data_IF_622582171786
#
_entry.id   IF_622582171786
#
_cell.length_a   1.000
_cell.length_b   1.000
_cell.length_c   1.000
_cell.angle_alpha   90.00
_cell.angle_beta   90.00
_cell.angle_gamma   90.00
#
_symmetry.space_group_name_H-M   'P 1'
#
loop_
_entity.id
_entity.type
_entity.pdbx_description
1 polymer ?
#
# COMPACT_ATOMS: atom_id res chain seq x y z
N UNK A 1 -5.71 -36.73 -50.99
CA UNK A 1 -5.75 -37.05 -49.47
C UNK A 1 -5.08 -35.73 -48.72
N UNK A 2 -4.95 -34.77 -47.81
CA UNK A 2 -4.55 -33.83 -47.45
C UNK A 2 -2.95 -33.71 -47.86
N UNK A 3 -3.17 -32.05 -48.18
CA UNK A 3 -3.41 -30.54 -47.64
C UNK A 3 -1.58 -30.56 -46.83
N UNK A 4 -1.67 -28.64 -47.15
CA UNK A 4 -0.51 -28.00 -46.59
C UNK A 4 0.51 -28.11 -46.49
N UNK A 5 1.51 -27.22 -46.78
CA UNK A 5 0.88 -25.36 -46.49
C UNK A 5 2.27 -24.64 -47.33
N UNK A 6 1.89 -23.64 -47.93
CA UNK A 6 2.86 -22.73 -48.35
C UNK A 6 3.36 -22.08 -47.08
N UNK A 7 5.04 -21.51 -47.36
CA UNK A 7 5.44 -20.99 -46.09
C UNK A 7 6.21 -19.37 -46.79
N UNK A 8 4.45 -18.84 -46.46
CA UNK A 8 5.31 -17.29 -46.68
C UNK A 8 5.12 -16.94 -45.17
N UNK A 9 6.69 -15.86 -44.89
CA UNK A 9 6.83 -14.58 -45.02
C UNK A 9 5.62 -14.07 -43.71
N UNK A 10 6.69 -13.89 -42.16
CA UNK A 10 7.05 -12.43 -41.91
C UNK A 10 7.82 -11.96 -40.95
N UNK A 11 9.02 -12.03 -41.51
CA UNK A 11 10.58 -11.39 -40.55
C UNK A 11 9.79 -9.49 -40.51
N UNK A 12 8.81 -9.52 -39.52
CA UNK A 12 8.81 -8.09 -39.25
C UNK A 12 8.86 -8.33 -37.26
N UNK A 13 9.97 -8.69 -36.96
CA UNK A 13 10.48 -8.25 -35.71
C UNK A 13 11.59 -7.22 -35.37
N UNK A 14 10.99 -6.05 -35.52
CA UNK A 14 11.47 -4.54 -34.88
C UNK A 14 12.54 -5.01 -33.88
N UNK A 15 13.29 -4.87 -34.16
CA UNK A 15 14.92 -5.36 -33.01
C UNK A 15 14.50 -5.18 -31.76
N UNK A 16 14.37 -6.03 -30.70
CA UNK A 16 14.26 -5.41 -29.44
C UNK A 16 15.79 -5.45 -29.21
N UNK A 17 16.41 -4.25 -29.27
CA UNK A 17 17.52 -3.93 -28.70
C UNK A 17 17.68 -4.17 -27.45
N UNK A 18 18.14 -5.58 -26.67
CA UNK A 18 17.92 -5.81 -25.53
C UNK A 18 19.31 -4.80 -25.16
N UNK A 19 19.24 -4.10 -24.07
CA UNK A 19 20.29 -3.65 -23.34
C UNK A 19 21.61 -4.52 -22.84
N UNK A 20 22.74 -4.53 -23.26
CA UNK A 20 23.74 -5.02 -23.05
C UNK A 20 24.27 -4.96 -21.51
N UNK A 21 24.35 -6.44 -20.53
CA UNK A 21 24.96 -5.76 -19.20
C UNK A 21 26.41 -6.30 -18.66
N UNK A 22 27.16 -5.67 -19.13
CA UNK A 22 28.71 -5.94 -18.57
C UNK A 22 28.94 -5.46 -17.38
N UNK A 23 29.92 -6.82 -16.55
CA UNK A 23 30.42 -6.33 -15.20
C UNK A 23 31.96 -7.04 -15.08
N UNK A 24 32.54 -6.23 -14.55
CA UNK A 24 33.96 -5.84 -14.63
C UNK A 24 34.21 -6.05 -13.19
N UNK A 25 35.24 -6.37 -12.55
CA UNK A 25 35.87 -6.66 -11.07
C UNK A 25 37.74 -5.83 -11.97
N UNK A 26 37.47 -4.90 -11.47
CA UNK A 26 39.02 -3.83 -11.88
C UNK A 26 39.55 -4.43 -10.30
N UNK A 27 39.13 -4.55 -9.20
CA UNK A 27 39.98 -4.77 -8.11
C UNK A 27 40.07 -5.86 -7.14
N UNK A 28 40.32 -6.86 -8.42
CA UNK A 28 40.54 -8.47 -8.06
C UNK A 28 41.47 -8.75 -6.96
N UNK A 29 42.79 -7.77 -6.74
CA UNK A 29 43.32 -7.90 -5.79
C UNK A 29 43.66 -7.65 -4.87
N UNK A 30 42.31 -6.90 -4.29
CA UNK A 30 42.18 -5.84 -2.96
C UNK A 30 41.35 -7.29 -2.06
N UNK A 31 40.99 -6.87 -1.22
CA UNK A 31 40.23 -7.99 -0.05
C UNK A 31 38.35 -7.81 -0.99
N UNK A 32 38.73 -6.36 -1.09
CA UNK A 32 36.77 -6.07 -1.61
C UNK A 32 36.40 -6.76 -2.48
N UNK A 33 37.85 -6.62 -3.45
CA UNK A 33 37.60 -7.50 -5.02
C UNK A 33 37.57 -8.84 -4.79
N UNK A 34 38.58 -9.52 -3.93
CA UNK A 34 38.12 -10.99 -3.52
C UNK A 34 36.95 -11.16 -3.02
N UNK A 35 36.32 -10.43 -2.12
CA UNK A 35 34.93 -10.54 -1.42
C UNK A 35 34.22 -10.59 -2.33
N UNK A 36 33.95 -9.36 -3.12
CA UNK A 36 33.17 -9.84 -4.08
C UNK A 36 32.85 -10.96 -4.98
N UNK A 37 34.11 -10.95 -5.61
CA UNK A 37 33.77 -12.68 -5.84
C UNK A 37 33.51 -13.88 -5.27
N UNK A 38 33.51 -13.71 -4.22
CA UNK A 38 33.33 -15.22 -3.26
C UNK A 38 31.46 -14.89 -2.99
N UNK A 39 31.19 -14.08 -2.74
CA UNK A 39 29.96 -13.43 -1.73
C UNK A 39 28.82 -13.21 -2.82
N UNK A 40 29.33 -12.36 -3.73
CA UNK A 40 28.30 -11.68 -4.70
C UNK A 40 28.38 -12.33 -6.28
N UNK A 41 29.42 -12.47 -6.95
CA UNK A 41 30.30 -12.98 -8.48
C UNK A 41 29.36 -12.24 -9.23
N UNK A 42 30.18 -12.01 -10.75
CA UNK A 42 29.67 -11.51 -11.42
C UNK A 42 28.55 -11.74 -12.16
N UNK A 43 27.74 -13.02 -12.74
CA UNK A 43 26.63 -13.85 -13.13
C UNK A 43 25.60 -12.83 -12.13
N UNK A 44 25.52 -13.24 -10.63
CA UNK A 44 24.30 -12.51 -10.04
C UNK A 44 24.32 -10.60 -10.18
N UNK A 45 25.22 -10.06 -10.34
CA UNK A 45 25.52 -8.83 -10.45
C UNK A 45 24.81 -8.49 -11.89
N UNK A 46 25.09 -9.17 -12.82
CA UNK A 46 24.41 -9.35 -14.15
C UNK A 46 22.46 -9.61 -14.24
N UNK A 47 22.38 -10.37 -13.52
CA UNK A 47 20.97 -10.91 -13.00
C UNK A 47 20.38 -9.56 -12.51
N UNK A 48 21.09 -9.16 -11.31
CA UNK A 48 20.69 -8.28 -10.42
C UNK A 48 20.15 -6.64 -11.20
N UNK A 49 21.40 -6.48 -12.41
CA UNK A 49 20.91 -5.49 -13.46
C UNK A 49 19.53 -5.60 -14.73
N UNK A 50 19.26 -6.51 -14.77
CA UNK A 50 18.37 -6.93 -15.79
C UNK A 50 16.87 -6.81 -14.60
N UNK A 51 16.92 -7.37 -13.27
CA UNK A 51 15.82 -7.26 -12.54
C UNK A 51 15.77 -6.31 -11.96
N UNK A 52 16.87 -5.26 -11.88
CA UNK A 52 16.35 -3.97 -11.50
C UNK A 52 15.93 -3.00 -12.51
N UNK A 53 16.57 -2.92 -13.76
CA UNK A 53 16.03 -2.55 -15.35
C UNK A 53 14.36 -3.08 -15.31
N UNK A 54 14.14 -4.41 -15.34
CA UNK A 54 12.40 -4.53 -15.54
C UNK A 54 11.29 -4.03 -14.36
N UNK A 55 12.07 -3.56 -13.03
CA UNK A 55 11.54 -3.29 -11.89
C UNK A 55 11.11 -1.83 -12.15
N UNK A 56 12.70 -1.10 -12.29
CA UNK A 56 12.30 0.32 -13.31
C UNK A 56 11.36 0.42 -13.81
N UNK A 57 11.35 -0.40 -14.99
CA UNK A 57 10.78 0.59 -16.35
C UNK A 57 9.51 -0.16 -15.94
N UNK A 58 8.62 -0.97 -15.33
CA UNK A 58 7.87 -1.13 -14.36
C UNK A 58 6.81 0.29 -13.81
N UNK A 59 7.79 0.16 -12.49
CA UNK A 59 7.77 1.61 -11.72
C UNK A 59 7.33 2.68 -12.15
N UNK A 60 8.27 3.09 -13.43
CA UNK A 60 8.20 4.06 -13.88
C UNK A 60 7.06 4.27 -15.21
N UNK A 61 6.68 3.35 -15.55
CA UNK A 61 5.63 3.05 -16.47
C UNK A 61 6.26 3.18 -18.14
N UNK A 62 7.69 3.08 -18.22
CA UNK A 62 8.22 3.35 -19.35
C UNK A 62 8.07 2.00 -20.15
N UNK A 63 7.32 1.69 -20.49
CA UNK A 63 6.16 0.38 -21.38
C UNK A 63 6.78 -0.02 -22.70
N UNK A 64 7.45 1.33 -23.27
CA UNK A 64 7.65 1.66 -24.37
C UNK A 64 8.79 1.50 -24.67
N UNK A 65 9.85 1.72 -26.11
CA UNK A 65 11.00 2.14 -26.15
C UNK A 65 10.99 3.52 -26.86
N UNK A 66 9.59 4.50 -26.61
CA UNK A 66 9.82 5.76 -27.08
C UNK A 66 9.82 6.48 -25.56
N UNK A 67 9.23 5.59 -24.40
CA UNK A 67 9.30 6.51 -22.70
C UNK A 67 10.57 5.68 -22.07
N UNK A 68 11.58 5.43 -22.79
CA UNK A 68 12.92 5.05 -22.26
C UNK A 68 14.19 5.83 -22.48
N UNK A 69 14.99 6.07 -21.70
CA UNK A 69 16.57 6.52 -22.22
C UNK A 69 16.84 5.27 -23.51
N UNK A 70 17.54 5.83 -24.28
CA UNK A 70 18.72 5.40 -25.37
C UNK A 70 19.93 4.42 -24.83
N UNK A 71 19.20 3.40 -24.27
CA UNK A 71 20.60 2.91 -23.00
C UNK A 71 21.07 1.88 -24.58
N UNK A 72 22.22 1.44 -24.78
CA UNK A 72 22.20 0.33 -25.37
C UNK A 72 23.37 -0.70 -24.46
N UNK A 73 23.82 -0.13 -23.71
CA UNK A 73 24.99 -0.72 -22.28
C UNK A 73 24.95 -0.37 -20.99
N UNK A 74 24.79 -1.50 -20.22
CA UNK A 74 25.07 -0.43 -18.75
C UNK A 74 26.16 -1.54 -18.31
N UNK A 75 27.16 -0.74 -17.77
CA UNK A 75 28.69 -1.72 -17.39
C UNK A 75 28.34 -1.34 -15.88
N UNK A 76 28.89 -2.60 -14.76
CA UNK A 76 29.01 -2.46 -13.64
C UNK A 76 30.54 -2.48 -13.40
N UNK A 77 31.25 -1.97 -12.64
CA UNK A 77 32.70 -1.64 -12.50
C UNK A 77 32.70 -1.76 -11.04
N UNK A 78 33.53 -2.95 -10.24
CA UNK A 78 33.95 -3.25 -9.16
C UNK A 78 35.28 -2.44 -9.00
N UNK A 79 35.68 -1.49 -8.41
CA UNK A 79 37.19 -0.59 -8.15
C UNK A 79 37.07 -0.03 -6.79
N UNK A 80 38.16 0.30 -6.79
CA UNK A 80 38.54 0.89 -5.72
C UNK A 80 38.34 3.00 -5.89
N UNK A 81 37.44 3.12 -5.16
CA UNK A 81 36.60 5.20 -5.68
C UNK A 81 36.32 5.23 -4.42
N UNK A 82 36.21 6.40 -4.01
CA UNK A 82 35.09 7.31 -2.96
C UNK A 82 33.79 6.67 -3.03
N UNK A 83 33.17 7.05 -1.59
CA UNK A 83 31.84 6.70 -1.51
C UNK A 83 31.76 5.20 -1.64
N UNK A 84 30.38 4.72 -1.56
CA UNK A 84 29.63 3.32 -1.74
C UNK A 84 29.79 2.88 -3.33
N UNK A 85 28.62 3.71 -4.59
CA UNK A 85 28.66 3.89 -5.39
C UNK A 85 28.29 5.05 -6.05
N UNK A 86 28.22 5.42 -6.96
CA UNK A 86 27.62 6.28 -8.11
C UNK A 86 27.77 5.62 -9.61
N UNK A 87 26.72 6.35 -10.61
CA UNK A 87 26.63 6.45 -11.90
C UNK A 87 26.66 6.95 -12.41
N UNK A 88 27.47 7.08 -13.82
CA UNK A 88 27.93 8.09 -14.55
C UNK A 88 27.94 7.65 -15.90
N UNK A 89 27.69 7.82 -17.26
CA UNK A 89 27.99 7.51 -18.60
C UNK A 89 27.34 5.95 -18.99
N UNK A 90 26.12 5.63 -18.30
CA UNK A 90 25.54 4.54 -18.44
C UNK A 90 26.51 3.61 -17.75
N UNK A 91 27.64 3.94 -17.08
CA UNK A 91 28.43 3.30 -15.85
C UNK A 91 28.26 3.31 -14.61
N UNK A 92 27.98 2.21 -13.78
CA UNK A 92 28.01 2.05 -12.39
C UNK A 92 29.06 1.70 -11.63
N UNK A 93 29.96 2.76 -10.57
CA UNK A 93 31.22 2.29 -10.12
C UNK A 93 30.69 1.76 -8.35
N UNK A 94 30.85 0.22 -7.81
CA UNK A 94 30.67 0.30 -6.04
C UNK A 94 32.25 -0.46 -6.27
N UNK A 95 32.44 0.45 -4.86
CA UNK A 95 33.60 0.74 -4.14
C UNK A 95 33.97 -0.50 -3.29
N UNK A 96 35.06 -1.21 -3.89
CA UNK A 96 35.44 -2.40 -3.67
C UNK A 96 35.86 -2.47 -1.81
N UNK A 97 35.95 -0.93 -1.67
CA UNK A 97 36.45 -0.93 0.06
C UNK A 97 35.24 -0.63 0.84
N UNK A 98 34.07 -0.89 0.26
CA UNK A 98 32.82 -0.75 1.13
C UNK A 98 32.37 -2.18 1.20
N UNK A 99 32.30 -3.47 -0.36
CA UNK A 99 32.48 -4.10 -0.12
C UNK A 99 33.28 -5.08 1.42
N UNK A 100 34.37 -4.59 1.11
CA UNK A 100 35.47 -5.15 1.98
C UNK A 100 34.62 -4.85 3.76
N UNK A 101 34.37 -3.71 3.64
CA UNK A 101 34.37 -3.11 5.36
C UNK A 101 32.70 -3.64 5.52
N UNK A 102 32.08 -3.30 4.83
CA UNK A 102 30.19 -3.79 5.18
C UNK A 102 30.17 -5.10 6.25
N UNK A 103 29.69 -5.12 7.26
CA UNK A 103 29.49 -6.40 7.77
C UNK A 103 27.29 -6.33 7.97
N UNK A 104 26.70 -7.66 8.64
CA UNK A 104 25.84 -7.86 7.75
C UNK A 104 25.44 -8.56 6.29
N UNK A 105 24.65 -8.73 6.23
CA UNK A 105 23.65 -9.29 5.00
C UNK A 105 24.31 -8.92 3.57
N UNK A 106 25.42 -8.91 3.10
CA UNK A 106 25.98 -7.75 1.51
C UNK A 106 25.38 -7.91 0.74
N UNK A 107 24.77 -9.42 0.56
CA UNK A 107 24.21 -9.64 -0.42
C UNK A 107 23.05 -8.66 -0.72
N UNK A 108 21.89 -8.61 -0.20
CA UNK A 108 21.10 -7.85 0.04
C UNK A 108 21.04 -6.12 0.20
N UNK A 109 22.18 -5.47 0.58
CA UNK A 109 22.83 -4.44 0.80
C UNK A 109 23.69 -4.17 -0.79
N UNK A 110 24.11 -5.08 -1.25
CA UNK A 110 24.88 -5.00 -2.69
C UNK A 110 23.62 -4.94 -3.72
N UNK A 111 22.52 -5.57 -3.50
CA UNK A 111 21.35 -5.54 -4.55
C UNK A 111 20.85 -4.08 -4.62
N UNK A 112 20.20 -3.42 -2.89
CA UNK A 112 19.61 -2.26 -2.54
C UNK A 112 20.60 -1.62 -3.45
N UNK A 113 21.93 -1.49 -3.36
CA UNK A 113 22.71 -0.13 -4.20
C UNK A 113 22.39 -0.52 -5.00
N UNK A 114 22.70 -1.29 -6.02
CA UNK A 114 22.45 -1.72 -8.02
C UNK A 114 20.51 -0.97 -8.01
N UNK A 115 20.00 -1.30 -7.25
CA UNK A 115 18.89 -0.86 -7.53
C UNK A 115 18.70 0.61 -7.54
N UNK A 116 19.40 1.23 -6.61
CA UNK A 116 19.74 3.09 -6.52
C UNK A 116 20.63 3.13 -7.71
N UNK A 117 21.63 3.13 -7.97
CA UNK A 117 22.45 3.35 -8.98
C UNK A 117 21.67 2.77 -10.41
N UNK A 118 21.25 1.76 -10.91
CA UNK A 118 20.01 1.45 -12.02
C UNK A 118 18.99 2.50 -12.44
N UNK A 119 18.48 3.13 -10.96
CA UNK A 119 17.06 4.24 -11.09
C UNK A 119 18.55 5.58 -11.68
N UNK A 120 19.45 6.00 -11.72
CA UNK A 120 20.25 6.99 -11.94
C UNK A 120 20.03 6.84 -13.54
N UNK A 121 20.45 5.27 -14.09
CA UNK A 121 20.52 4.88 -15.52
C UNK A 121 19.34 5.34 -16.13
N UNK A 122 18.07 5.30 -15.83
CA UNK A 122 16.60 5.07 -16.39
C UNK A 122 15.44 6.09 -15.90
N UNK A 123 16.05 6.88 -14.81
CA UNK A 123 14.95 7.90 -14.42
C UNK A 123 16.07 9.41 -15.48
N UNK A 124 14.56 10.15 -15.47
CA UNK A 124 15.39 11.73 -16.22
C UNK A 124 15.15 12.80 -15.37
N UNK A 125 16.86 13.45 -15.17
CA UNK A 125 17.20 14.44 -14.15
C UNK A 125 16.84 15.87 -14.66
N UNK A 126 15.97 15.74 -15.58
CA UNK A 126 15.55 17.46 -16.04
C UNK A 126 16.61 18.21 -16.96
N UNK A 127 17.23 17.29 -17.85
CA UNK A 127 18.46 18.38 -18.24
C UNK A 127 19.34 18.72 -17.06
N UNK A 128 19.71 18.17 -15.70
CA UNK A 128 20.48 18.27 -14.61
C UNK A 128 19.59 19.76 -14.09
N UNK A 129 18.37 20.82 -14.44
CA UNK A 129 17.70 21.35 -13.34
C UNK A 129 17.22 20.51 -11.99
N UNK A 130 16.83 18.92 -12.14
CA UNK A 130 16.18 18.72 -10.92
C UNK A 130 17.15 18.98 -9.87
N UNK A 131 16.33 19.42 -8.62
CA UNK A 131 17.12 19.02 -7.28
C UNK A 131 17.97 17.58 -6.93
N UNK A 132 19.31 17.69 -6.37
CA UNK A 132 20.06 16.85 -6.02
C UNK A 132 19.51 15.56 -5.69
N UNK A 133 18.57 16.53 -4.28
CA UNK A 133 17.75 15.54 -3.21
C UNK A 133 17.08 14.53 -3.89
N UNK A 134 15.90 15.62 -4.88
CA UNK A 134 14.83 14.94 -5.50
C UNK A 134 15.37 13.25 -6.52
N UNK A 135 16.66 13.49 -7.04
CA UNK A 135 16.85 13.10 -7.83
C UNK A 135 17.50 11.73 -6.76
N UNK A 136 18.57 11.62 -6.26
CA UNK A 136 18.94 10.54 -4.86
C UNK A 136 17.19 10.39 -4.21
N UNK A 137 16.56 10.99 -3.94
CA UNK A 137 15.22 10.76 -3.29
C UNK A 137 14.38 9.65 -4.43
N UNK A 138 14.65 9.86 -5.76
CA UNK A 138 13.77 9.53 -6.38
C UNK A 138 14.19 7.64 -6.64
N UNK A 139 16.05 7.58 -6.51
CA UNK A 139 16.54 6.22 -6.84
C UNK A 139 16.14 5.76 -4.86
N UNK A 140 16.32 5.87 -4.46
CA UNK A 140 15.83 5.58 -2.93
C UNK A 140 14.52 5.00 -2.71
N UNK A 141 13.47 5.86 -3.93
CA UNK A 141 11.98 5.41 -3.68
C UNK A 141 12.02 4.40 -4.41
N UNK A 142 12.90 3.94 -5.25
CA UNK A 142 13.21 2.47 -6.01
C UNK A 142 13.31 1.24 -5.44
N UNK A 143 14.27 1.81 -4.44
CA UNK A 143 15.10 0.62 -3.23
C UNK A 143 13.92 0.59 -2.08
N UNK A 144 13.16 1.54 -1.76
CA UNK A 144 12.27 1.29 -0.97
C UNK A 144 11.18 0.19 -1.81
N UNK A 145 10.58 0.51 -2.98
CA UNK A 145 9.61 -0.44 -3.72
C UNK A 145 9.97 -1.48 -4.18
N UNK A 146 11.02 -1.82 -4.17
CA UNK A 146 11.97 -3.01 -3.72
C UNK A 146 12.27 -3.70 -2.64
N UNK A 147 11.46 -3.23 -1.90
CA UNK A 147 12.35 -3.89 -0.26
C UNK A 147 13.33 -3.91 0.42
N UNK A 148 14.34 -3.17 -0.64
CA UNK A 148 15.91 -3.62 0.01
C UNK A 148 16.59 -2.34 1.19
N UNK A 149 15.39 -2.07 2.30
CA UNK A 149 15.34 -1.05 2.62
C UNK A 149 16.49 -1.36 4.27
N UNK A 150 17.83 -0.67 4.39
CA UNK A 150 18.69 -0.71 4.84
C UNK A 150 17.52 -0.24 6.51
N UNK A 151 18.83 -0.91 7.17
CA UNK A 151 18.07 -0.62 9.00
C UNK A 151 17.87 0.35 9.09
N UNK A 152 18.95 1.42 8.94
CA UNK A 152 19.57 2.69 9.58
C UNK A 152 18.66 4.11 8.84
N UNK A 153 17.60 3.56 7.95
CA UNK A 153 16.64 4.64 7.42
C UNK A 153 16.44 5.20 7.80
N UNK A 154 16.12 6.52 7.91
CA UNK A 154 14.56 7.20 8.55
C UNK A 154 13.02 6.73 8.73
N UNK A 155 12.73 6.69 9.57
CA UNK A 155 11.23 6.56 9.92
C UNK A 155 9.96 7.68 9.05
N UNK A 156 9.36 6.85 8.29
CA UNK A 156 8.40 7.94 8.04
C UNK A 156 8.13 9.45 8.63
N UNK A 157 8.08 10.78 8.70
CA UNK A 157 7.89 11.52 9.00
C UNK A 157 9.27 12.09 9.44
N UNK A 158 10.36 11.50 9.57
CA UNK A 158 11.65 12.13 9.63
C UNK A 158 12.23 13.23 8.85
N UNK A 159 13.49 13.62 8.97
CA UNK A 159 14.25 14.69 8.44
C UNK A 159 13.55 16.12 7.90
N UNK A 160 14.07 16.98 7.64
CA UNK A 160 14.05 18.68 7.66
C UNK A 160 13.67 19.20 6.76
N UNK A 161 13.48 18.90 5.38
CA UNK A 161 12.95 19.04 4.09
C UNK A 161 12.72 17.80 2.60
N UNK A 162 11.75 18.14 2.14
CA UNK A 162 11.45 17.30 1.36
C UNK A 162 12.33 16.66 0.33
N UNK A 163 13.27 17.77 0.02
CA UNK A 163 14.35 17.17 -1.12
C UNK A 163 15.73 17.15 -0.58
N UNK A 164 15.84 16.66 0.88
CA UNK A 164 16.83 16.66 1.60
C UNK A 164 17.48 15.27 0.84
N UNK A 165 17.25 14.11 -0.07
CA UNK A 165 17.80 13.60 -0.33
C UNK A 165 17.50 12.44 0.14
N UNK A 166 18.02 10.82 -0.76
CA UNK A 166 18.01 9.46 -0.21
C UNK A 166 16.69 9.17 0.32
N UNK A 167 16.90 8.56 1.51
CA UNK A 167 15.86 7.91 2.55
C UNK A 167 14.88 8.95 2.98
N UNK A 168 14.84 10.04 3.33
CA UNK A 168 14.27 11.19 3.67
C UNK A 168 12.89 11.75 2.44
N UNK A 169 13.61 11.85 1.42
CA UNK A 169 12.61 12.30 0.01
C UNK A 169 12.33 10.87 -0.15
N UNK A 170 12.62 9.95 -0.53
CA UNK A 170 11.82 8.57 -0.78
C UNK A 170 10.54 8.32 0.17
N UNK A 171 10.67 8.32 1.19
CA UNK A 171 9.84 8.32 2.26
C UNK A 171 8.47 8.76 2.15
N UNK A 172 8.85 10.37 1.74
CA UNK A 172 7.95 11.28 1.06
C UNK A 172 7.74 11.02 -0.34
N UNK A 173 8.65 11.31 -1.08
CA UNK A 173 8.00 10.46 -1.88
C UNK A 173 6.32 9.26 -2.61
N UNK A 174 7.23 7.93 -0.85
CA UNK A 174 5.92 7.12 -1.00
C UNK A 174 4.55 7.80 -0.10
N UNK A 175 4.60 8.81 0.72
CA UNK A 175 3.68 9.67 0.98
C UNK A 175 2.71 10.24 -0.33
N UNK A 176 3.24 10.97 -1.11
CA UNK A 176 2.64 11.41 -2.47
C UNK A 176 2.27 10.33 -3.25
N UNK A 177 3.08 9.23 -3.49
CA UNK A 177 2.49 8.25 -4.55
C UNK A 177 1.37 7.45 -3.98
N UNK A 178 1.37 7.33 -2.11
CA UNK A 178 0.14 6.91 -1.60
C UNK A 178 -1.40 8.08 -1.83
N UNK A 179 -1.26 9.24 -2.54
CA UNK A 179 -1.83 9.83 -2.48
C UNK A 179 -2.56 10.21 -3.69
N UNK A 180 -1.31 9.40 -4.78
CA UNK A 180 -1.99 9.28 -6.41
C UNK A 180 -0.82 8.03 -6.90
N UNK A 181 -1.78 7.12 -6.74
CA UNK A 181 -1.24 5.82 -7.13
C UNK A 181 0.03 6.51 -8.97
N UNK A 182 1.08 6.01 -9.23
CA UNK A 182 1.44 6.45 -10.11
C UNK A 182 2.65 8.07 -10.06
N UNK A 183 2.38 8.59 -9.22
CA UNK A 183 2.84 9.95 -8.99
C UNK A 183 4.57 9.77 -9.42
N UNK A 184 5.17 9.06 -8.92
CA UNK A 184 6.71 9.39 -8.89
C UNK A 184 6.88 8.49 -10.42
N UNK A 185 6.08 7.81 -11.16
CA UNK A 185 6.08 7.63 -12.76
C UNK A 185 5.75 8.82 -13.08
N UNK A 186 4.71 9.52 -13.15
CA UNK A 186 4.35 10.90 -13.81
C UNK A 186 5.56 11.92 -13.65
N UNK A 187 5.89 12.01 -12.34
CA UNK A 187 6.66 13.08 -12.15
C UNK A 187 8.10 13.05 -13.12
N UNK A 188 8.56 11.33 -12.84
CA UNK A 188 9.79 11.18 -13.73
C UNK A 188 9.33 11.49 -15.34
N UNK A 189 8.45 11.07 -16.11
CA UNK A 189 7.90 11.56 -17.12
C UNK A 189 7.97 13.04 -17.74
N UNK A 190 7.81 13.55 -16.54
CA UNK A 190 7.50 15.14 -16.55
C UNK A 190 8.83 15.84 -16.57
N UNK A 191 9.91 15.39 -15.96
CA UNK A 191 10.88 15.65 -15.88
C UNK A 191 12.28 14.98 -17.19
N UNK A 192 11.52 14.46 -18.18
CA UNK A 192 12.31 14.53 -19.24
C UNK A 192 12.82 15.14 -19.94
N UNK A 193 12.99 16.62 -19.74
CA UNK A 193 13.58 18.06 -20.30
C UNK A 193 13.86 18.50 -19.82
N UNK A 194 13.32 19.19 -18.60
CA UNK A 194 13.28 20.02 -17.28
C UNK A 194 13.15 19.59 -16.26
N UNK A 195 12.70 20.44 -15.49
CA UNK A 195 12.49 20.69 -13.75
C UNK A 195 11.29 22.04 -13.76
N UNK A 196 10.56 21.39 -13.05
CA UNK A 196 9.57 22.60 -12.39
C UNK A 196 8.78 21.80 -11.13
N UNK A 197 8.93 23.22 -9.84
CA UNK A 197 8.02 22.48 -8.28
C UNK A 197 6.69 22.20 -8.77
N UNK A 198 5.77 23.10 -9.94
CA UNK A 198 4.66 23.57 -10.48
C UNK A 198 4.27 21.86 -10.36
N UNK A 199 5.28 20.94 -10.89
CA UNK A 199 4.78 19.32 -11.51
C UNK A 199 4.15 18.74 -10.48
N UNK A 200 4.48 18.84 -8.93
CA UNK A 200 3.71 18.53 -7.85
C UNK A 200 2.21 19.36 -8.02
N UNK A 201 2.24 20.43 -8.04
CA UNK A 201 0.71 21.01 -8.49
C UNK A 201 -0.17 20.45 -9.54
N UNK A 202 0.63 20.05 -10.59
CA UNK A 202 0.13 19.41 -11.38
C UNK A 202 -0.74 18.01 -11.38
N UNK A 203 0.22 17.27 -10.86
CA UNK A 203 -0.17 15.92 -10.55
C UNK A 203 -1.03 15.32 -9.14
N UNK A 204 -1.00 16.62 -8.29
CA UNK A 204 -1.80 16.59 -6.68
C UNK A 204 -2.29 17.64 -6.41
N UNK A 205 -2.56 19.09 -7.22
CA UNK A 205 -3.04 20.05 -6.75
C UNK A 205 -2.63 20.50 -5.45
N UNK A 206 -1.65 19.98 -5.55
CA UNK A 206 -1.23 20.90 -3.95
C UNK A 206 0.47 21.36 -4.56
N UNK A 207 0.81 22.50 -3.92
CA UNK A 207 2.58 22.37 -3.99
C UNK A 207 2.93 21.54 -3.20
N UNK A 208 4.51 21.72 -3.64
CA UNK A 208 5.67 20.74 -2.45
C UNK A 208 5.57 21.10 -1.17
N UNK A 209 5.71 22.01 -0.68
CA UNK A 209 5.90 22.67 0.57
C UNK A 209 4.33 22.62 1.39
N UNK A 210 3.46 22.84 0.85
CA UNK A 210 2.26 22.31 1.44
C UNK A 210 2.13 20.55 1.86
N UNK A 211 2.37 19.35 0.78
CA UNK A 211 2.51 18.38 0.90
C UNK A 211 3.65 17.73 1.48
N UNK A 212 5.08 18.53 2.14
CA UNK A 212 5.44 18.33 2.70
C UNK A 212 5.17 18.65 4.48
N UNK A 213 4.21 19.51 4.41
CA UNK A 213 3.83 20.20 5.88
C UNK A 213 2.68 18.88 6.25
N UNK A 214 1.83 18.27 5.39
CA UNK A 214 0.92 17.77 5.59
C UNK A 214 1.44 16.26 5.93
N UNK A 215 2.68 15.50 5.04
CA UNK A 215 3.35 14.82 5.44
C UNK A 215 3.75 14.57 6.72
N UNK A 216 4.68 15.88 7.09
CA UNK A 216 5.45 16.01 8.85
C UNK A 216 3.70 16.01 9.77
N UNK A 217 2.84 16.51 9.35
CA UNK A 217 1.37 16.41 10.09
C UNK A 217 1.28 15.18 10.12
N UNK A 218 0.97 14.51 9.52
CA UNK A 218 0.44 13.01 9.05
C UNK A 218 1.22 12.21 10.36
N UNK A 219 2.49 12.36 10.31
CA UNK A 219 3.72 11.13 10.82
C UNK A 219 3.81 12.08 12.47
N UNK A 220 3.94 13.45 12.85
CA UNK A 220 3.46 14.02 14.31
C UNK A 220 2.85 13.78 15.35
N UNK A 221 1.61 13.51 14.66
CA UNK A 221 0.55 12.97 15.28
C UNK A 221 0.90 11.80 16.03
N UNK A 222 1.75 10.85 15.25
CA UNK A 222 2.08 9.51 15.72
C UNK A 222 3.28 9.66 16.75
N UNK A 223 4.14 10.70 17.19
CA UNK A 223 4.88 10.99 18.21
C UNK A 223 4.62 11.44 19.35
N UNK A 224 3.74 12.59 19.71
CA UNK A 224 3.69 13.97 20.65
C UNK A 224 2.99 12.98 21.99
N UNK A 225 2.62 11.76 21.56
CA UNK A 225 1.38 10.80 22.81
C UNK A 225 1.78 9.53 22.98
N UNK A 226 2.63 9.75 24.36
CA UNK A 226 3.10 8.72 24.68
C UNK A 226 2.34 7.40 25.47
N UNK A 227 1.36 7.62 25.72
CA UNK A 227 0.14 6.98 25.94
C UNK A 227 -0.63 6.34 24.42
N UNK A 228 -0.10 6.48 23.92
CA UNK A 228 -0.75 5.82 22.13
C UNK A 228 0.63 5.39 21.45
N UNK A 229 1.38 4.53 22.42
CA UNK A 229 2.43 3.49 21.79
C UNK A 229 1.65 2.19 21.72
N UNK A 230 0.82 2.31 20.60
CA UNK A 230 -0.12 0.69 20.36
C UNK A 230 0.78 0.59 19.56
N UNK A 231 1.68 -0.64 19.54
CA UNK A 231 1.72 -1.55 18.40
C UNK A 231 0.90 -1.88 16.77
N UNK A 232 1.59 -1.21 16.31
CA UNK A 232 1.13 -1.46 14.83
C UNK A 232 2.17 -2.87 15.13
N UNK A 233 1.67 -4.07 14.89
CA UNK A 233 1.89 -4.77 14.70
C UNK A 233 1.75 -5.06 13.25
N UNK A 234 2.36 -4.81 11.98
CA UNK A 234 2.28 -4.58 10.82
C UNK A 234 1.02 -6.13 10.72
N UNK A 235 -0.21 -5.90 10.87
CA UNK A 235 -0.98 -7.43 10.26
C UNK A 235 -0.39 -7.80 9.17
N UNK A 236 -0.28 -9.32 8.87
CA UNK A 236 0.02 -9.89 8.02
C UNK A 236 -0.77 -9.81 6.82
N UNK A 237 -0.59 -9.15 5.88
CA UNK A 237 -1.04 -9.59 4.15
C UNK A 237 -2.25 -9.83 3.83
N UNK A 238 -3.28 -9.51 4.68
CA UNK A 238 -4.98 -10.23 4.39
C UNK A 238 -5.99 -8.89 4.39
N UNK A 239 -5.49 -8.04 4.79
CA UNK A 239 -6.21 -6.27 5.07
C UNK A 239 -5.72 -5.06 5.00
N UNK A 240 -5.24 -4.98 3.53
CA UNK A 240 -5.05 -4.01 3.31
C UNK A 240 -5.60 -2.90 3.49
N UNK A 241 -5.26 -1.28 3.04
CA UNK A 241 -5.91 -0.41 2.81
C UNK A 241 -7.28 -0.14 2.24
N UNK A 242 -7.04 -0.74 1.05
CA UNK A 242 -7.92 -1.63 -0.06
C UNK A 242 -9.21 -1.89 0.51
N UNK A 243 -9.00 -2.10 1.21
CA UNK A 243 -10.28 -3.21 1.89
C UNK A 243 -10.86 -2.67 3.35
N UNK A 244 -10.44 -1.59 3.19
CA UNK A 244 -11.01 -0.58 4.48
C UNK A 244 -12.03 0.39 3.31
N UNK A 245 -11.33 0.77 2.94
CA UNK A 245 -11.93 1.43 1.84
C UNK A 245 -13.17 1.12 0.78
N UNK A 246 -12.95 -0.20 0.23
CA UNK A 246 -13.96 -1.02 -0.11
C UNK A 246 -15.00 -1.49 0.82
N UNK A 247 -14.68 -1.68 2.16
CA UNK A 247 -15.64 -1.79 3.50
C UNK A 247 -16.49 -0.42 3.57
N UNK A 248 -15.82 0.59 3.32
CA UNK A 248 -16.69 1.88 3.52
C UNK A 248 -17.59 2.27 2.48
N UNK A 249 -17.22 1.71 1.15
CA UNK A 249 -17.97 2.18 0.48
C UNK A 249 -19.63 1.23 -0.31
N UNK A 250 -18.79 -0.13 0.28
CA UNK A 250 -19.86 -1.54 0.50
C UNK A 250 -20.93 -1.29 1.53
N UNK A 251 -20.45 -0.70 2.92
CA UNK A 251 -21.32 0.40 3.97
C UNK A 251 -22.91 1.35 3.25
N UNK A 252 -21.81 2.32 2.65
CA UNK A 252 -22.75 3.50 2.21
C UNK A 252 -23.08 2.32 1.37
N UNK A 253 -23.20 1.59 0.68
CA UNK A 253 -24.14 1.18 -0.42
C UNK A 253 -25.29 0.88 0.15
N UNK A 254 -24.87 -0.48 1.23
CA UNK A 254 -26.28 -1.32 2.36
C UNK A 254 -26.94 -0.46 2.83
N UNK A 255 -26.12 0.90 2.99
CA UNK A 255 -27.39 1.79 4.12
C UNK A 255 -28.43 3.21 3.20
N UNK A 256 -28.18 2.90 1.69
CA UNK A 256 -28.20 4.16 0.77
C UNK A 256 -28.06 5.22 1.16
N UNK A 257 -26.73 5.68 1.48
CA UNK A 257 -26.40 6.73 1.68
C UNK A 257 -25.48 7.14 0.68
N UNK A 258 -25.86 7.17 -0.52
CA UNK A 258 -25.23 7.29 -1.66
C UNK A 258 -24.39 8.70 -2.56
N UNK A 259 -24.73 9.64 -1.65
CA UNK A 259 -24.07 11.06 -1.51
C UNK A 259 -23.46 11.81 -0.56
N UNK A 260 -22.66 11.89 -0.92
CA UNK A 260 -21.39 12.80 0.31
C UNK A 260 -21.82 13.72 1.54
N UNK A 261 -23.45 13.90 0.90
CA UNK A 261 -24.13 15.13 1.71
C UNK A 261 -25.38 14.16 3.02
N UNK A 262 -25.35 12.41 2.49
CA UNK A 262 -26.44 11.97 3.34
C UNK A 262 -25.25 11.13 4.36
N UNK A 263 -24.10 11.06 4.18
CA UNK A 263 -22.76 10.70 4.22
C UNK A 263 -22.23 11.10 5.89
N UNK A 264 -22.10 10.92 7.25
CA UNK A 264 -21.70 11.34 8.43
C UNK A 264 -20.76 11.88 7.88
N UNK A 265 -20.39 13.01 8.18
CA UNK A 265 -19.02 14.08 8.26
C UNK A 265 -18.25 13.45 9.10
N UNK A 266 -17.37 12.35 8.67
CA UNK A 266 -16.02 11.67 9.67
C UNK A 266 -14.67 11.92 8.99
N UNK A 267 -14.24 13.05 9.54
CA UNK A 267 -12.76 13.30 9.00
C UNK A 267 -11.67 12.35 9.58
N UNK A 268 -12.23 11.35 10.52
CA UNK A 268 -11.24 10.54 11.01
C UNK A 268 -12.09 9.64 12.11
N UNK A 269 -12.02 8.28 11.72
CA UNK A 269 -12.10 7.20 12.51
C UNK A 269 -11.24 6.33 13.27
N UNK A 270 -11.17 6.52 14.29
CA UNK A 270 -10.09 6.06 15.63
C UNK A 270 -10.29 4.61 15.64
N UNK A 271 -9.38 3.44 15.55
CA UNK A 271 -9.64 2.39 15.59
C UNK A 271 -8.88 2.09 17.37
N UNK A 272 -8.94 1.74 17.86
CA UNK A 272 -8.41 1.77 19.37
C UNK A 272 -8.61 0.33 20.14
N UNK A 273 -7.43 -0.48 20.31
CA UNK A 273 -7.56 -1.98 20.60
C UNK A 273 -7.28 -1.80 21.98
N UNK A 274 -7.80 -2.18 22.95
CA UNK A 274 -8.35 -2.07 24.45
C UNK A 274 -8.45 -3.61 25.71
N UNK A 275 -8.07 -3.73 26.51
CA UNK A 275 -8.53 -4.91 27.71
C UNK A 275 -9.92 -4.26 28.13
N UNK A 276 -10.72 -5.24 27.72
CA UNK A 276 -12.20 -4.64 28.50
C UNK A 276 -13.49 -5.95 28.30
N UNK A 277 -14.25 -5.69 28.37
CA UNK A 277 -15.64 -6.62 29.20
C UNK A 277 -16.40 -7.11 27.88
N UNK A 278 -16.55 -6.59 26.58
CA UNK A 278 -17.06 -6.31 25.38
C UNK A 278 -16.14 -6.34 24.57
N UNK A 279 -16.43 -7.02 23.16
CA UNK A 279 -15.51 -6.99 21.99
C UNK A 279 -14.93 -5.59 21.27
N UNK A 280 -15.92 -4.76 20.93
CA UNK A 280 -16.27 -3.92 20.08
C UNK A 280 -16.86 -2.90 19.89
N UNK A 281 -16.72 -1.50 20.19
CA UNK A 281 -18.03 -0.98 20.61
C UNK A 281 -17.66 0.42 20.24
N UNK A 282 -18.98 0.84 19.22
CA UNK A 282 -18.60 2.61 18.90
C UNK A 282 -18.54 3.14 19.78
N UNK A 283 -17.87 4.21 19.93
CA UNK A 283 -17.73 5.34 21.63
C UNK A 283 -17.44 6.73 20.60
N UNK A 284 -18.65 7.83 21.29
CA UNK A 284 -17.64 9.43 20.90
C UNK A 284 -18.31 9.67 19.65
N UNK A 285 -18.60 8.72 18.18
CA UNK A 285 -19.49 8.95 17.22
C UNK A 285 -18.18 8.84 16.39
N UNK A 286 -17.00 8.73 16.32
CA UNK A 286 -16.21 8.40 15.60
C UNK A 286 -15.04 7.54 15.79
N UNK A 287 -14.82 6.94 16.97
CA UNK A 287 -14.05 5.37 17.55
C UNK A 287 -15.13 3.97 17.33
N UNK A 288 -13.91 3.58 17.23
CA UNK A 288 -14.62 1.85 17.48
C UNK A 288 -13.29 1.12 18.48
N UNK A 289 -13.58 0.83 19.27
CA UNK A 289 -12.94 0.58 19.91
C UNK A 289 -13.11 -1.24 20.46
N UNK A 290 -11.94 -2.47 19.82
CA UNK A 290 -11.30 -3.63 19.92
C UNK A 290 -10.97 -4.53 21.16
N UNK A 291 -11.45 -4.76 21.57
CA UNK A 291 -10.86 -5.58 22.67
C UNK A 291 -9.97 -6.73 22.15
N UNK A 292 -8.98 -6.86 23.11
CA UNK A 292 -7.71 -7.31 22.25
C UNK A 292 -7.95 -8.87 22.59
N UNK A 293 -8.68 -9.12 23.95
CA UNK A 293 -9.07 -10.42 24.38
C UNK A 293 -10.20 -11.65 23.65
N UNK A 294 -11.76 -10.69 22.81
CA UNK A 294 -12.86 -11.46 22.66
C UNK A 294 -13.21 -10.57 21.61
N UNK A 295 -13.86 -10.76 20.57
CA UNK A 295 -14.86 -10.56 19.83
C UNK A 295 -16.42 -10.62 19.49
N UNK A 296 -17.40 -10.29 20.10
CA UNK A 296 -18.75 -9.99 20.40
C UNK A 296 -18.96 -9.47 21.84
N UNK A 297 -19.86 -7.90 20.79
CA UNK A 297 -21.67 -7.53 20.91
C UNK A 297 -22.09 -6.16 20.98
N UNK A 298 -23.41 -6.29 19.99
CA UNK A 298 -24.56 -5.60 19.84
C UNK A 298 -24.28 -4.27 19.34
N UNK A 299 -23.44 -3.14 19.00
CA UNK A 299 -22.78 -2.33 17.75
C UNK A 299 -22.64 -3.24 16.79
N UNK A 300 -21.87 -4.44 17.30
CA UNK A 300 -21.41 -5.48 16.14
C UNK A 300 -22.69 -6.30 15.68
N UNK A 301 -23.77 -6.56 15.87
CA UNK A 301 -24.96 -7.12 15.16
C UNK A 301 -25.00 -6.55 13.90
N UNK A 302 -25.06 -5.36 14.08
CA UNK A 302 -24.94 -4.17 12.46
C UNK A 302 -23.96 -4.45 11.37
N UNK A 303 -22.68 -4.51 12.09
CA UNK A 303 -21.05 -4.66 11.65
C UNK A 303 -21.40 -5.92 11.08
N UNK A 304 -21.44 -7.17 12.06
CA UNK A 304 -22.07 -8.65 11.59
C UNK A 304 -22.57 -8.94 10.28
N UNK A 305 -24.03 -8.08 10.38
CA UNK A 305 -24.97 -8.03 9.04
C UNK A 305 -24.23 -7.43 7.96
N UNK A 306 -23.33 -6.58 7.79
CA UNK A 306 -22.47 -5.79 7.29
C UNK A 306 -22.02 -7.22 6.15
N UNK A 307 -21.02 -7.88 7.28
CA UNK A 307 -19.97 -8.88 6.96
C UNK A 307 -21.20 -10.23 6.51
N UNK A 308 -21.97 -10.13 7.05
CA UNK A 308 -22.48 -11.58 6.87
C UNK A 308 -23.35 -11.33 4.58
N UNK A 309 -23.65 -10.07 4.71
CA UNK A 309 -24.13 -9.62 3.53
C UNK A 309 -22.70 -9.74 2.50
N UNK A 310 -21.64 -9.25 3.22
CA UNK A 310 -20.62 -9.09 1.72
C UNK A 310 -20.12 -10.82 1.90
N UNK A 311 -20.64 -11.87 2.40
CA UNK A 311 -20.29 -13.41 2.33
C UNK A 311 -19.07 -13.72 3.02
N UNK A 312 -18.98 -12.66 3.87
CA UNK A 312 -17.13 -12.80 4.91
C UNK A 312 -17.58 -13.43 6.22
N UNK A 313 -18.73 -14.29 6.66
CA UNK A 313 -18.92 -14.78 7.64
C UNK A 313 -18.14 -15.77 8.04
N UNK A 314 -17.28 -16.02 9.09
CA UNK A 314 -16.76 -17.26 9.23
C UNK A 314 -17.27 -18.57 9.50
N UNK A 315 -16.45 -19.38 9.16
CA UNK A 315 -17.35 -20.90 9.55
C UNK A 315 -17.80 -21.42 10.58
N UNK A 316 -17.65 -20.58 11.68
CA UNK A 316 -18.14 -20.98 12.75
C UNK A 316 -19.41 -20.18 13.37
N UNK A 317 -19.68 -19.18 12.56
CA UNK A 317 -21.34 -18.51 13.09
C UNK A 317 -22.29 -19.56 12.72
N UNK A 318 -23.33 -19.66 13.96
CA UNK A 318 -24.79 -20.22 13.53
C UNK A 318 -25.23 -19.88 12.75
N UNK A 319 -25.80 -21.55 12.25
CA UNK A 319 -27.14 -21.14 11.20
C UNK A 319 -27.83 -20.25 10.71
N UNK A 320 -28.61 -20.36 10.34
CA UNK A 320 -30.03 -19.64 10.31
C UNK A 320 -31.25 -20.23 11.15
N UNK A 321 -32.16 -19.65 12.09
CA UNK A 321 -32.53 -20.08 12.80
C UNK A 321 -32.12 -20.78 14.52
N UNK A 322 -30.58 -20.52 14.64
CA UNK A 322 -30.27 -21.30 15.69
C UNK A 322 -29.85 -19.97 16.55
N UNK A 323 -29.64 -20.41 17.93
CA UNK A 323 -29.90 -18.98 18.82
C UNK A 323 -31.33 -19.37 20.06
N UNK A 324 -31.60 -18.68 20.95
CA UNK A 324 -32.15 -18.76 22.22
C UNK A 324 -33.22 -17.73 22.05
N UNK A 325 -32.34 -16.55 21.81
CA UNK A 325 -32.81 -15.00 21.76
C UNK A 325 -31.98 -14.26 21.03
N UNK A 326 -32.99 -13.24 19.74
CA UNK A 326 -32.68 -12.42 18.71
C UNK A 326 -31.54 -11.55 18.95
N UNK A 327 -31.07 -11.18 20.29
CA UNK A 327 -29.96 -10.73 20.60
C UNK A 327 -28.97 -11.33 21.50
N UNK A 328 -28.75 -12.65 21.57
CA UNK A 328 -28.00 -13.57 22.54
C UNK A 328 -26.26 -13.35 21.78
N UNK A 329 -26.19 -12.74 21.00
CA UNK A 329 -25.10 -13.37 19.88
C UNK A 329 -25.02 -12.43 18.83
N UNK A 330 -23.92 -11.84 18.39
CA UNK A 330 -23.91 -11.51 17.34
C UNK A 330 -24.10 -11.70 15.58
N UNK A 331 -23.81 -12.78 15.92
CA UNK A 331 -24.01 -13.69 14.38
C UNK A 331 -25.82 -13.95 14.17
N UNK A 332 -26.23 -14.74 15.79
CA UNK A 332 -27.86 -14.71 15.83
C UNK A 332 -28.26 -13.39 15.20
N UNK A 333 -27.63 -12.20 16.15
CA UNK A 333 -28.33 -10.90 15.30
C UNK A 333 -28.61 -10.80 14.52
N UNK A 334 -26.63 -10.68 13.60
CA UNK A 334 -26.52 -10.48 12.48
C UNK A 334 -27.38 -11.61 11.09
N UNK A 335 -27.87 -12.68 11.70
CA UNK A 335 -28.99 -13.61 10.41
C UNK A 335 -30.24 -13.18 11.04
N UNK A 336 -30.65 -12.54 12.08
CA UNK A 336 -32.07 -12.13 12.21
C UNK A 336 -32.43 -10.50 11.71
N UNK A 337 -31.32 -9.93 11.84
CA UNK A 337 -31.61 -8.47 10.72
C UNK A 337 -31.57 -8.46 9.57
N UNK A 338 -30.88 -9.81 9.03
CA UNK A 338 -31.05 -10.34 7.66
C UNK A 338 -32.44 -10.64 6.89
N UNK A 339 -32.85 -11.41 8.04
CA UNK A 339 -34.48 -12.31 7.95
C UNK A 339 -35.48 -10.67 8.05
N UNK A 340 -34.89 -9.65 9.16
CA UNK A 340 -36.03 -8.56 8.93
C UNK A 340 -35.50 -7.61 7.71
N UNK A 341 -34.69 -7.53 7.47
CA UNK A 341 -34.07 -7.08 6.26
C UNK A 341 -34.72 -7.42 4.80
N UNK A 342 -34.86 -9.17 4.75
CA UNK A 342 -35.58 -9.45 3.82
C UNK A 342 -37.34 -9.37 3.66
N UNK A 343 -38.08 -8.61 4.76
CA UNK A 343 -38.89 -8.78 5.48
C UNK A 343 -39.11 -7.14 4.40
N UNK A 344 -38.32 -6.18 4.94
CA UNK A 344 -38.37 -4.81 4.46
C UNK A 344 -37.46 -4.42 3.86
N UNK A 345 -36.82 -4.13 2.39
CA UNK A 345 -35.96 -3.72 1.75
C UNK A 345 -35.10 -2.98 2.55
N UNK A 346 -34.41 -2.27 3.11
CA UNK A 346 -33.77 -1.07 3.63
C UNK A 346 -33.91 -1.00 4.99
N UNK A 347 -34.51 -1.86 5.93
CA UNK A 347 -34.91 -2.00 7.00
C UNK A 347 -33.95 -1.63 7.76
N UNK A 348 -32.64 -2.29 8.08
CA UNK A 348 -31.37 -2.24 9.02
C UNK A 348 -30.75 -0.48 8.71
N UNK A 349 -31.09 0.33 7.20
CA UNK A 349 -30.73 1.21 7.57
C UNK A 349 -31.50 2.12 8.25
N UNK A 350 -33.08 2.45 8.05
CA UNK A 350 -33.39 3.13 8.99
C UNK A 350 -33.73 3.25 10.10
N UNK A 351 -33.14 1.72 10.74
CA UNK A 351 -33.29 1.22 11.99
C UNK A 351 -31.86 1.84 12.73
N UNK A 352 -30.80 1.85 11.88
CA UNK A 352 -29.33 2.85 12.13
C UNK A 352 -29.63 4.18 12.38
N UNK A 353 -30.37 4.96 11.37
CA UNK A 353 -31.19 6.26 11.40
C UNK A 353 -31.60 6.61 12.32
N UNK A 354 -32.65 5.99 12.83
CA UNK A 354 -33.93 5.72 14.45
C UNK A 354 -32.99 5.59 15.45
N UNK A 355 -31.41 5.09 15.55
CA UNK A 355 -31.24 4.84 16.75
C UNK A 355 -30.15 5.13 17.14
N UNK A 356 -30.05 6.84 16.25
CA UNK A 356 -29.27 8.06 16.55
C UNK A 356 -29.80 8.81 17.53
N UNK A 357 -31.17 8.09 17.95
CA UNK A 357 -31.63 9.24 19.16
C UNK A 357 -32.09 8.36 20.57
N UNK A 358 -31.11 6.91 20.39
CA UNK A 358 -31.55 5.59 21.67
C UNK A 358 -31.82 4.80 21.48
N UNK A 359 -32.01 3.80 21.06
CA UNK A 359 -32.51 2.32 21.35
C UNK A 359 -34.27 2.30 21.86
N UNK A 360 -35.31 1.98 21.29
CA UNK A 360 -36.61 1.52 21.44
C UNK A 360 -37.31 0.40 21.08
N UNK A 361 -37.66 -0.71 21.59
CA UNK A 361 -37.96 -1.58 21.43
C UNK A 361 -39.45 -1.46 20.41
N UNK A 362 -39.94 -0.30 20.29
CA UNK A 362 -40.96 -0.19 19.75
C UNK A 362 -40.64 0.18 18.09
N UNK A 363 -38.88 0.27 17.65
CA UNK A 363 -38.80 0.34 16.39
C UNK A 363 -39.07 -0.53 15.54
N UNK A 364 -39.41 -1.60 15.72
CA UNK A 364 -39.67 -2.90 15.15
C UNK A 364 -40.99 -2.73 14.95
N UNK A 365 -41.84 -2.54 16.06
CA UNK A 365 -43.07 -2.30 15.51
C UNK A 365 -43.43 -1.12 14.67
N UNK A 366 -42.53 0.21 14.93
CA UNK A 366 -42.60 1.52 13.85
C UNK A 366 -42.37 1.04 12.30
N UNK A 367 -41.48 0.08 12.59
CA UNK A 367 -40.58 -0.49 10.85
C UNK A 367 -41.51 -1.98 10.05
N UNK A 368 -41.84 -2.62 11.02
CA UNK A 368 -42.61 -3.99 10.51
C UNK A 368 -43.99 -4.07 11.16
N UNK A 369 -44.42 -3.24 11.86
CA UNK A 369 -45.91 -3.74 12.27
C UNK A 369 -45.92 -4.93 13.60
N UNK A 370 -44.85 -5.79 14.21
CA UNK A 370 -44.47 -6.45 14.61
C UNK A 370 -43.37 -5.96 15.85
N UNK A 371 -43.73 -6.61 17.04
CA UNK A 371 -42.55 -6.40 18.41
C UNK A 371 -41.66 -7.18 17.52
N UNK A 372 -40.67 -7.31 18.20
CA UNK A 372 -39.25 -7.80 18.16
C UNK A 372 -39.22 -9.26 18.57
N UNK A 373 -40.24 -9.51 19.80
CA UNK A 373 -40.29 -11.50 20.08
C UNK A 373 -41.55 -11.96 18.81
N UNK A 374 -42.22 -10.95 18.32
CA UNK A 374 -43.29 -11.56 17.26
C UNK A 374 -42.39 -11.87 16.08
N UNK A 375 -41.27 -11.17 15.72
CA UNK A 375 -40.15 -11.12 14.44
C UNK A 375 -39.57 -12.21 14.53
N UNK A 376 -39.08 -12.76 15.54
CA UNK A 376 -38.09 -13.57 16.42
C UNK A 376 -38.54 -14.83 16.35
N UNK A 377 -40.03 -14.96 16.71
CA UNK A 377 -40.81 -16.30 16.77
C UNK A 377 -41.32 -16.47 15.08
N UNK A 378 -41.49 -15.52 14.26
CA UNK A 378 -41.49 -15.75 12.62
C UNK A 378 -40.14 -16.46 12.09
N UNK A 379 -38.63 -15.96 12.45
CA UNK A 379 -37.66 -16.21 12.36
C UNK A 379 -37.27 -17.58 12.51
N UNK A 380 -37.93 -17.94 13.81
CA UNK A 380 -37.63 -19.50 14.36
C UNK A 380 -38.67 -20.24 13.64
N UNK A 381 -39.95 -19.86 13.45
CA UNK A 381 -40.68 -20.88 12.59
C UNK A 381 -40.26 -20.75 10.91
N UNK A 382 -39.85 -20.13 10.52
CA UNK A 382 -38.83 -20.10 9.07
C UNK A 382 -38.02 -20.62 9.00
N UNK A 383 -36.83 -20.57 9.99
CA UNK A 383 -35.60 -21.18 10.01
C UNK A 383 -35.09 -21.78 10.69
N UNK A 384 -35.73 -21.69 12.16
CA UNK A 384 -35.36 -23.30 12.58
C UNK A 384 -35.84 -24.42 12.54
N UNK A 385 -34.67 -25.33 12.53
CA UNK A 385 -35.63 -26.68 12.76
C UNK A 385 -35.61 -27.40 14.25
#
# INVERSE_FOLDING_TARGET
>A
MFLLSSLVVLAALHGIHAVEYVVTNNAENSTGGVRFNNDIGIEYSRQTLVSATEFIWRLFQQNTPADRKDVQRVTLIIENTDGIAYAENDEIHVNANYIKEYSGDLKGEFTGVLYHEMTHIWQWNGNGQTPGGLIEGIADFVRLKANYIPSHWVQPGQGDRWDQGYDVTARFLDYCNSLRNGFVAELNKKMRSGYSADFFVELLRNNVDQLWTDYKAKHDFREENPKYQSSFLELPGYWGRETLTSATDFIWRIFQRNTEADRKDMQKMTLIIENGNSIAFTSLNNEIHVNANYLGSYSEGIADFVRLRADLAPSHWVQPGQGDRWDQGYDVTARFLDYCNSLRNGLVAELDQKMRRGYSADLFVELLGKTVDQLWSDYKAQYGN
#
